data_IF_425753596132
#
_entry.id   IF_425753596132
#
_cell.length_a   1.000
_cell.length_b   1.000
_cell.length_c   1.000
_cell.angle_alpha   90.00
_cell.angle_beta   90.00
_cell.angle_gamma   90.00
#
_symmetry.space_group_name_H-M   'P 1'
#
loop_
_entity.id
_entity.type
_entity.pdbx_description
1 polymer ?
#
# COMPACT_ATOMS: atom_id res chain seq x y z
N UNK A 1 -14.35 -48.12 -14.48
CA UNK A 1 -13.77 -46.87 -15.29
C UNK A 1 -13.79 -45.56 -14.78
N UNK A 2 -14.79 -44.94 -14.22
CA UNK A 2 -15.04 -43.72 -13.84
C UNK A 2 -14.49 -44.01 -12.01
N UNK A 3 -14.38 -45.23 -11.61
CA UNK A 3 -13.78 -44.53 -10.29
C UNK A 3 -12.26 -44.70 -10.24
N UNK A 4 -12.05 -45.73 -11.44
CA UNK A 4 -10.19 -45.09 -11.44
C UNK A 4 -9.75 -43.80 -11.84
N UNK A 5 -10.67 -43.46 -12.64
CA UNK A 5 -10.46 -41.47 -12.72
C UNK A 5 -10.39 -41.20 -11.75
N UNK A 6 -11.43 -41.36 -10.75
CA UNK A 6 -11.46 -40.53 -9.70
C UNK A 6 -10.08 -40.80 -8.50
N UNK A 7 -9.90 -42.24 -8.71
CA UNK A 7 -8.74 -43.07 -7.66
C UNK A 7 -7.30 -41.54 -8.28
N UNK A 8 -7.27 -41.42 -9.81
CA UNK A 8 -5.95 -40.78 -10.11
C UNK A 8 -5.85 -39.75 -10.20
N UNK A 9 -7.48 -38.75 -10.41
CA UNK A 9 -7.05 -37.34 -10.17
C UNK A 9 -6.99 -37.01 -8.28
N UNK A 10 -7.76 -37.88 -7.82
CA UNK A 10 -7.40 -38.16 -5.93
C UNK A 10 -5.66 -38.03 -5.94
N UNK A 11 -4.86 -38.48 -6.73
CA UNK A 11 -3.27 -38.91 -6.79
C UNK A 11 -2.60 -38.04 -7.44
N UNK A 12 -2.79 -37.74 -8.40
CA UNK A 12 -2.40 -36.32 -9.28
C UNK A 12 -2.50 -35.17 -8.07
N UNK A 13 -3.60 -35.09 -7.15
CA UNK A 13 -3.54 -33.70 -6.76
C UNK A 13 -2.75 -33.78 -5.61
N UNK A 14 -2.63 -34.94 -4.60
CA UNK A 14 -1.71 -35.49 -3.70
C UNK A 14 -0.42 -35.24 -4.27
N UNK A 15 0.35 -35.83 -5.58
CA UNK A 15 1.51 -35.57 -5.69
C UNK A 15 1.93 -34.18 -6.38
N UNK A 16 0.63 -33.36 -6.68
CA UNK A 16 1.00 -31.66 -6.89
C UNK A 16 1.15 -31.09 -5.74
N UNK A 17 0.32 -31.58 -4.43
CA UNK A 17 1.16 -31.25 -3.14
C UNK A 17 2.39 -31.11 -3.02
N UNK A 18 2.70 -32.47 -2.89
CA UNK A 18 3.88 -32.89 -2.36
C UNK A 18 4.86 -32.42 -2.97
N UNK A 19 4.75 -32.00 -4.61
CA UNK A 19 5.30 -31.27 -5.56
C UNK A 19 5.61 -29.29 -5.26
N UNK A 20 4.75 -28.79 -4.65
CA UNK A 20 5.24 -27.54 -3.72
C UNK A 20 6.16 -27.52 -2.92
N UNK A 21 6.96 -26.02 -3.58
CA UNK A 21 7.93 -26.03 -3.03
C UNK A 21 7.30 -25.53 -1.21
N UNK A 22 8.56 -25.65 -0.72
CA UNK A 22 8.39 -25.67 1.18
C UNK A 22 8.54 -23.97 1.23
N UNK A 23 8.34 -23.24 0.51
CA UNK A 23 8.24 -22.22 0.51
C UNK A 23 6.99 -21.86 1.28
N UNK A 24 6.48 -20.90 1.73
CA UNK A 24 5.19 -20.45 2.02
C UNK A 24 4.67 -19.22 1.14
N UNK A 25 3.47 -19.62 0.35
CA UNK A 25 3.53 -18.65 -0.73
C UNK A 25 3.01 -17.42 -0.57
N UNK A 26 2.69 -17.27 0.67
CA UNK A 26 2.30 -16.02 1.23
C UNK A 26 3.36 -14.54 1.46
N UNK A 27 4.29 -15.70 1.79
CA UNK A 27 5.64 -14.77 2.31
C UNK A 27 6.08 -14.43 1.03
N UNK A 28 6.51 -15.21 0.03
CA UNK A 28 6.48 -14.97 -1.29
C UNK A 28 5.52 -14.11 -2.21
N UNK A 29 4.41 -14.06 -1.94
CA UNK A 29 3.86 -12.74 -1.93
C UNK A 29 3.95 -11.52 -1.20
N UNK A 30 3.89 -11.15 -0.15
CA UNK A 30 4.65 -10.22 0.78
C UNK A 30 5.83 -9.79 0.72
N UNK A 31 6.81 -10.68 0.04
CA UNK A 31 7.90 -9.70 -0.26
C UNK A 31 7.71 -8.96 -1.67
N UNK A 32 7.85 -9.85 -2.47
CA UNK A 32 7.52 -9.21 -3.88
C UNK A 32 6.76 -7.97 -3.61
N UNK A 33 5.35 -7.79 -3.03
CA UNK A 33 4.94 -6.96 -2.72
C UNK A 33 5.57 -5.75 -2.20
N UNK A 34 6.22 -5.61 -1.48
CA UNK A 34 7.00 -4.83 -0.82
C UNK A 34 7.81 -4.22 -1.94
N UNK A 35 8.80 -5.31 -2.23
CA UNK A 35 9.92 -4.74 -3.24
C UNK A 35 9.20 -3.89 -4.44
N UNK A 36 7.82 -4.47 -5.23
CA UNK A 36 7.00 -3.70 -6.10
C UNK A 36 6.36 -2.24 -5.61
N UNK A 37 5.97 -2.38 -4.06
CA UNK A 37 5.78 -0.94 -3.64
C UNK A 37 7.15 0.34 -3.43
N UNK A 38 8.25 -0.34 -3.29
CA UNK A 38 9.32 0.76 -3.31
C UNK A 38 9.96 0.89 -4.58
N UNK A 39 10.35 -0.06 -5.41
CA UNK A 39 10.74 -0.15 -6.54
C UNK A 39 10.17 0.74 -7.57
N UNK A 40 8.84 0.52 -7.50
CA UNK A 40 8.23 1.64 -8.61
C UNK A 40 7.97 3.20 -8.29
N UNK A 41 7.48 3.04 -6.84
CA UNK A 41 7.10 5.12 -6.63
C UNK A 41 8.92 5.62 -7.48
N UNK A 42 9.92 4.81 -6.49
CA UNK A 42 11.53 5.03 -6.69
C UNK A 42 11.96 5.23 -8.19
N UNK A 43 11.45 4.24 -9.00
CA UNK A 43 11.78 4.48 -10.58
C UNK A 43 11.56 5.63 -11.16
N UNK A 44 9.88 6.07 -10.85
CA UNK A 44 9.16 6.99 -11.47
C UNK A 44 9.96 8.39 -10.87
N UNK A 45 10.49 7.96 -9.51
CA UNK A 45 10.99 9.34 -8.95
C UNK A 45 12.40 9.91 -9.67
N UNK A 46 13.40 8.52 -9.99
CA UNK A 46 14.52 8.51 -10.72
C UNK A 46 14.53 9.29 -12.40
N UNK A 47 13.15 8.98 -13.29
CA UNK A 47 12.84 9.65 -14.10
C UNK A 47 12.34 10.86 -14.12
N UNK A 48 12.17 11.38 -12.91
CA UNK A 48 12.04 12.60 -12.70
C UNK A 48 10.51 13.33 -12.81
N UNK A 49 9.37 11.91 -12.77
CA UNK A 49 8.37 11.82 -13.21
C UNK A 49 7.54 13.29 -11.78
N UNK A 50 6.47 14.04 -12.22
CA UNK A 50 5.77 15.20 -11.63
C UNK A 50 5.57 14.31 -9.86
N UNK A 51 5.10 15.01 -9.15
CA UNK A 51 4.61 14.86 -7.62
C UNK A 51 3.80 14.12 -7.78
N UNK A 52 2.41 14.38 -8.58
CA UNK A 52 1.19 14.14 -8.82
C UNK A 52 1.37 12.00 -9.63
N UNK A 53 2.65 12.21 -10.80
CA UNK A 53 2.02 10.62 -10.59
C UNK A 53 3.45 9.86 -9.69
N UNK A 54 4.02 10.48 -8.50
CA UNK A 54 4.37 9.63 -7.76
C UNK A 54 2.88 9.35 -6.69
N UNK A 55 2.26 10.04 -6.29
CA UNK A 55 0.94 9.57 -5.67
C UNK A 55 0.08 8.83 -6.55
N UNK A 56 -0.13 9.20 -7.63
CA UNK A 56 -0.97 7.94 -8.44
C UNK A 56 -0.31 7.01 -8.70
N UNK A 57 0.76 6.61 -9.05
CA UNK A 57 1.36 5.42 -9.17
C UNK A 57 1.42 4.36 -7.84
N UNK A 58 1.77 4.90 -6.17
CA UNK A 58 1.40 4.78 -5.33
C UNK A 58 0.21 4.31 -5.14
N UNK A 59 -1.00 5.27 -5.19
CA UNK A 59 -2.20 4.77 -5.31
C UNK A 59 -2.79 3.52 -6.03
N UNK A 60 -2.34 3.47 -7.65
CA UNK A 60 -2.92 2.35 -7.93
C UNK A 60 -2.02 0.69 -7.46
N UNK A 61 -1.14 1.21 -7.18
CA UNK A 61 -0.13 -0.29 -6.48
C UNK A 61 -0.99 -0.32 -4.98
N UNK A 62 -1.29 0.18 -4.12
CA UNK A 62 -1.75 0.07 -3.01
C UNK A 62 -3.29 -0.86 -3.43
N UNK A 63 -4.12 0.02 -3.96
CA UNK A 63 -5.35 -0.83 -4.99
C UNK A 63 -5.30 -2.28 -5.73
N UNK A 64 -4.30 -2.08 -6.63
CA UNK A 64 -3.88 -3.14 -7.18
C UNK A 64 -3.57 -4.49 -6.53
N UNK A 65 -2.64 -4.46 -5.18
CA UNK A 65 -2.20 -5.30 -4.40
C UNK A 65 -3.37 -5.73 -3.35
N UNK A 66 -4.04 -4.85 -2.91
CA UNK A 66 -5.25 -4.82 -1.89
C UNK A 66 -6.12 -5.92 -2.82
N UNK A 67 -6.31 -5.48 -3.94
CA UNK A 67 -7.40 -6.56 -4.49
C UNK A 67 -7.21 -7.93 -5.04
N UNK A 68 -5.81 -8.06 -5.83
CA UNK A 68 -4.90 -9.43 -5.66
C UNK A 68 -4.98 -10.10 -3.92
N UNK A 69 -4.64 -9.41 -2.79
CA UNK A 69 -4.55 -10.10 -1.54
C UNK A 69 -6.02 -10.42 -1.39
N UNK A 70 -7.06 -9.69 -1.69
CA UNK A 70 -8.72 -10.01 -1.44
C UNK A 70 -8.64 -11.07 -1.88
N UNK A 71 -8.37 -11.63 -3.36
CA UNK A 71 -8.57 -12.90 -3.99
C UNK A 71 -7.95 -13.84 -3.85
N UNK A 72 -7.12 -14.21 -3.28
CA UNK A 72 -6.00 -14.78 -2.40
C UNK A 72 -6.77 -14.85 -1.79
N UNK A 73 -7.40 -14.27 -0.84
CA UNK A 73 -7.81 -14.68 0.68
C UNK A 73 -9.39 -15.11 0.56
N UNK A 74 -10.22 -15.00 -0.71
CA UNK A 74 -11.47 -15.16 -1.09
C UNK A 74 -11.20 -16.65 -1.43
N UNK A 75 -10.11 -16.90 -2.31
CA UNK A 75 -9.75 -18.17 -2.68
C UNK A 75 -9.64 -19.18 -1.87
N UNK A 76 -8.65 -19.04 -0.98
CA UNK A 76 -8.27 -19.76 0.58
C UNK A 76 -9.12 -19.89 1.30
N UNK A 77 -10.35 -18.80 1.60
CA UNK A 77 -11.47 -18.84 2.33
C UNK A 77 -12.12 -19.87 2.08
N UNK A 78 -12.36 -19.86 0.72
CA UNK A 78 -13.54 -20.87 -0.06
C UNK A 78 -12.89 -22.42 -0.14
N UNK A 79 -12.17 -22.74 -0.06
CA UNK A 79 -11.32 -24.14 -0.13
C UNK A 79 -10.91 -24.44 1.01
N UNK A 80 -11.00 -23.50 2.38
CA UNK A 80 -11.02 -24.56 3.60
C UNK A 80 -12.07 -25.28 3.76
N UNK A 81 -12.21 -26.78 4.29
CA UNK A 81 -13.30 -27.61 4.96
C UNK A 81 -13.43 -27.44 6.47
N UNK A 82 -14.18 -28.08 7.01
CA UNK A 82 -14.52 -27.33 8.14
C UNK A 82 -13.56 -27.74 9.39
N UNK A 83 -12.54 -28.22 9.11
CA UNK A 83 -11.62 -29.39 10.09
C UNK A 83 -10.22 -27.99 10.34
N UNK A 84 -10.31 -27.06 9.77
CA UNK A 84 -8.77 -26.37 9.83
C UNK A 84 -9.08 -24.90 10.80
N UNK A 85 -9.13 -25.41 12.01
CA UNK A 85 -9.39 -24.01 12.78
C UNK A 85 -8.55 -22.50 13.26
N UNK A 86 -7.18 -22.80 12.23
CA UNK A 86 -6.29 -21.78 12.69
C UNK A 86 -6.27 -20.40 11.99
N UNK A 87 -6.27 -20.37 10.98
CA UNK A 87 -6.14 -18.89 10.57
C UNK A 87 -7.59 -18.04 9.67
N UNK A 88 -8.75 -18.74 9.71
CA UNK A 88 -10.02 -18.16 9.34
C UNK A 88 -10.57 -17.00 10.10
N UNK A 89 -9.71 -16.40 11.72
CA UNK A 89 -9.18 -15.38 12.69
C UNK A 89 -8.16 -15.09 13.06
N UNK A 90 -7.66 -15.14 12.30
CA UNK A 90 -5.99 -14.35 12.35
C UNK A 90 -6.21 -12.75 12.27
N UNK A 91 -5.38 -11.90 12.66
CA UNK A 91 -4.89 -10.55 12.55
C UNK A 91 -4.22 -10.71 10.81
N UNK A 92 -4.09 -11.44 10.28
CA UNK A 92 -3.35 -11.94 8.97
C UNK A 92 -4.56 -11.56 7.90
N UNK A 93 -5.59 -11.53 8.26
CA UNK A 93 -6.92 -11.73 7.41
C UNK A 93 -7.48 -9.82 7.19
N UNK A 94 -7.18 -9.86 8.28
CA UNK A 94 -7.94 -8.51 8.74
C UNK A 94 -7.14 -7.05 8.12
N UNK A 95 -5.52 -7.65 8.14
CA UNK A 95 -4.89 -6.74 8.28
C UNK A 95 -4.34 -6.04 6.96
N UNK A 96 -4.50 -7.22 6.13
CA UNK A 96 -4.27 -7.36 4.73
C UNK A 96 -4.60 -6.98 3.54
N UNK A 97 -6.71 -6.70 4.02
CA UNK A 97 -7.50 -6.66 3.36
C UNK A 97 -7.67 -5.22 3.54
N UNK A 98 -8.03 -4.42 5.42
CA UNK A 98 -8.33 -3.32 5.28
C UNK A 98 -7.42 -2.25 5.57
N UNK A 99 -5.92 -2.52 5.72
CA UNK A 99 -5.02 -1.36 6.01
C UNK A 99 -4.43 -1.01 4.74
N UNK A 100 -4.73 -2.04 3.21
CA UNK A 100 -4.47 -1.73 1.96
C UNK A 100 -5.07 -0.81 1.46
N UNK A 101 -6.13 -0.77 1.32
CA UNK A 101 -7.04 -0.12 1.19
C UNK A 101 -7.18 1.26 1.63
N UNK A 102 -7.33 1.16 3.14
CA UNK A 102 -6.97 2.34 3.95
C UNK A 102 -5.90 2.99 3.59
N UNK A 103 -4.38 2.56 3.34
CA UNK A 103 -3.22 2.98 2.87
C UNK A 103 -3.82 4.00 0.96
N UNK A 104 -4.44 3.40 0.45
CA UNK A 104 -4.64 4.18 -0.75
C UNK A 104 -5.64 5.53 -0.90
N UNK A 105 -6.52 5.41 0.45
CA UNK A 105 -7.30 7.26 0.46
C UNK A 105 -6.43 7.80 0.45
N UNK A 106 -5.22 8.45 1.30
CA UNK A 106 -4.59 9.51 1.69
C UNK A 106 -4.20 9.52 0.49
N UNK A 107 -3.19 8.57 -0.35
CA UNK A 107 -2.32 8.25 -1.52
C UNK A 107 -3.77 9.14 -2.57
N UNK A 108 -4.82 8.62 -2.91
CA UNK A 108 -5.92 9.27 -3.70
C UNK A 108 -6.01 10.81 -3.45
N UNK A 109 -6.23 11.09 -2.27
CA UNK A 109 -6.61 12.35 -2.00
C UNK A 109 -5.09 13.07 -2.53
N UNK A 110 -4.11 12.76 -2.18
CA UNK A 110 -2.97 13.61 -1.84
C UNK A 110 -2.71 13.60 -3.43
N UNK A 111 -2.66 12.86 -4.44
CA UNK A 111 -2.92 12.56 -6.20
C UNK A 111 -3.48 13.98 -6.59
N UNK A 112 -5.10 13.84 -6.18
CA UNK A 112 -6.10 14.83 -6.58
C UNK A 112 -5.64 15.98 -6.19
N UNK A 113 -5.35 16.22 -4.72
CA UNK A 113 -5.02 17.87 -4.16
C UNK A 113 -3.92 18.44 -5.05
N UNK A 114 -2.72 17.49 -5.24
CA UNK A 114 -1.23 17.40 -6.18
C UNK A 114 -1.61 18.36 -7.36
N UNK A 115 -2.47 17.47 -8.01
CA UNK A 115 -2.90 17.40 -9.28
C UNK A 115 -3.62 19.11 -9.61
N UNK A 116 -4.71 19.43 -8.80
CA UNK A 116 -5.35 20.71 -8.85
C UNK A 116 -4.66 21.83 -8.30
N UNK A 117 -3.55 21.46 -7.69
CA UNK A 117 -2.54 23.11 -7.37
C UNK A 117 -1.52 22.95 -8.15
N UNK A 118 -1.54 21.71 -8.98
CA UNK A 118 -0.14 21.56 -10.32
C UNK A 118 -0.86 22.76 -11.47
N UNK A 119 -2.03 22.25 -11.39
CA UNK A 119 -3.39 22.62 -12.58
C UNK A 119 -3.23 24.40 -12.66
N UNK A 120 -3.62 25.10 -11.65
CA UNK A 120 -3.38 25.89 -11.18
C UNK A 120 -1.81 26.98 -11.08
N UNK A 121 -1.12 25.94 -11.02
CA UNK A 121 -0.09 27.21 -11.02
C UNK A 121 0.47 27.30 -9.04
N UNK A 122 -0.17 26.21 -8.40
CA UNK A 122 -0.41 26.95 -7.23
C UNK A 122 0.59 26.19 -6.25
N UNK A 123 1.46 25.00 -6.96
CA UNK A 123 2.33 24.21 -6.33
C UNK A 123 3.59 24.85 -6.32
N UNK A 124 4.04 25.60 -5.11
CA UNK A 124 4.92 26.33 -4.97
C UNK A 124 6.10 25.46 -4.83
N UNK A 125 6.27 24.10 -4.17
CA UNK A 125 7.46 23.48 -3.02
C UNK A 125 7.25 21.99 -3.45
N UNK A 126 7.76 21.70 -4.91
CA UNK A 126 7.40 20.29 -5.41
C UNK A 126 8.44 19.59 -4.87
N UNK A 127 9.73 19.63 -4.61
CA UNK A 127 10.68 19.21 -3.82
C UNK A 127 10.61 18.77 -2.67
N UNK A 128 9.68 19.53 -1.52
CA UNK A 128 9.43 19.35 -0.08
C UNK A 128 8.13 18.34 -0.45
N UNK A 129 7.16 18.47 -1.19
CA UNK A 129 6.38 17.41 -1.12
C UNK A 129 6.61 16.17 -2.03
N UNK A 130 7.82 15.57 -2.61
CA UNK A 130 8.55 14.68 -2.91
C UNK A 130 8.88 13.52 -1.51
N UNK A 131 9.60 14.92 -0.80
CA UNK A 131 10.16 14.43 0.55
C UNK A 131 8.99 13.87 1.52
N UNK A 132 7.90 14.47 1.58
CA UNK A 132 7.15 14.06 2.31
C UNK A 132 6.28 12.93 2.07
N UNK A 133 5.92 12.34 0.97
CA UNK A 133 5.26 11.57 0.06
C UNK A 133 6.28 10.25 0.53
N UNK A 134 7.54 10.51 0.35
CA UNK A 134 8.42 9.22 0.72
C UNK A 134 8.24 8.90 2.14
N UNK A 135 8.22 10.02 2.68
CA UNK A 135 7.80 9.96 4.68
C UNK A 135 6.57 9.31 4.90
N UNK A 136 5.52 9.61 3.93
CA UNK A 136 4.00 9.54 4.53
C UNK A 136 4.36 7.54 3.82
N UNK A 137 4.89 7.58 2.53
CA UNK A 137 4.70 6.01 1.73
C UNK A 137 5.41 5.22 2.90
N UNK A 138 6.53 5.30 2.98
CA UNK A 138 7.39 4.16 4.14
C UNK A 138 6.74 4.38 5.36
N UNK A 139 6.01 5.45 5.88
CA UNK A 139 5.32 5.18 7.34
C UNK A 139 4.37 4.31 7.19
N UNK A 140 3.24 4.34 6.01
CA UNK A 140 2.06 3.90 5.72
C UNK A 140 2.52 2.26 5.27
N UNK A 141 4.04 1.56 4.74
CA UNK A 141 4.12 0.70 4.24
C UNK A 141 4.44 -0.38 5.57
N UNK A 142 5.40 0.54 6.41
CA UNK A 142 5.65 -0.01 8.12
C UNK A 142 4.99 -0.68 9.13
N UNK A 143 3.54 0.50 8.70
CA UNK A 143 2.57 -0.12 9.43
C UNK A 143 1.93 -0.93 8.99
N UNK A 144 1.90 -1.28 7.81
CA UNK A 144 1.07 -2.71 7.25
C UNK A 144 1.76 -4.12 7.01
N UNK A 145 3.36 -3.51 6.77
CA UNK A 145 4.29 -5.00 6.36
C UNK A 145 4.41 -5.43 7.78
N UNK A 146 5.27 -4.93 8.12
CA UNK A 146 5.48 -5.15 9.91
C UNK A 146 4.39 -6.32 10.66
N UNK A 147 3.56 -5.95 10.62
CA UNK A 147 2.11 -6.68 11.43
C UNK A 147 1.99 -7.99 10.81
N UNK A 148 1.90 -7.77 9.57
CA UNK A 148 1.61 -8.70 8.50
C UNK A 148 2.44 -9.88 7.99
N UNK A 149 3.55 -9.28 8.49
CA UNK A 149 4.68 -10.25 8.24
C UNK A 149 5.22 -11.27 9.62
N UNK A 150 4.68 -10.46 10.55
CA UNK A 150 5.03 -11.15 11.58
C UNK A 150 3.80 -12.19 12.64
N UNK A 151 2.70 -11.63 11.98
CA UNK A 151 1.57 -12.72 12.14
C UNK A 151 1.62 -14.04 11.04
N UNK A 152 2.08 -13.60 10.24
CA UNK A 152 2.29 -14.83 9.15
C UNK A 152 3.15 -15.82 9.74
N UNK A 153 4.44 -15.83 10.43
CA UNK A 153 5.48 -16.14 11.21
C UNK A 153 4.81 -17.06 12.45
N UNK A 154 4.06 -16.36 13.24
CA UNK A 154 3.36 -16.53 14.43
C UNK A 154 1.84 -16.21 14.22
N UNK A 155 0.75 -16.97 13.94
CA UNK A 155 -0.65 -17.21 13.81
C UNK A 155 -0.73 -16.66 14.94
N UNK A 156 -1.32 -16.05 15.23
CA UNK A 156 -2.70 -15.17 16.86
C UNK A 156 -4.12 -15.11 16.69
N UNK A 157 -4.94 -15.29 17.18
CA UNK A 157 -6.62 -15.41 16.83
C UNK A 157 -6.43 -13.62 17.18
N UNK A 158 -7.57 -13.22 17.02
CA UNK A 158 -8.11 -11.68 17.12
C UNK A 158 -8.72 -11.61 18.58
N UNK A 159 -8.57 -10.59 19.00
CA UNK A 159 -8.97 -9.91 19.76
C UNK A 159 -8.50 -10.54 21.41
N UNK A 160 -7.03 -10.78 21.63
CA UNK A 160 -6.37 -10.52 22.80
C UNK A 160 -5.85 -9.67 23.20
N UNK A 161 -5.91 -9.40 24.63
CA UNK A 161 -5.91 -8.12 25.02
C UNK A 161 -4.15 -8.22 25.94
N UNK A 162 -3.83 -9.68 26.18
CA UNK A 162 -2.67 -10.15 26.97
C UNK A 162 -1.90 -10.51 25.46
N UNK A 163 -0.57 -9.91 24.89
CA UNK A 163 0.78 -10.07 24.17
C UNK A 163 1.42 -10.83 24.69
N UNK A 164 2.14 -12.17 23.99
CA UNK A 164 3.75 -12.62 24.23
C UNK A 164 4.66 -11.37 24.00
N UNK A 165 5.09 -10.98 25.00
CA UNK A 165 6.06 -9.62 25.40
C UNK A 165 6.90 -9.37 23.58
N UNK A 166 7.51 -10.24 22.79
CA UNK A 166 7.73 -9.94 21.27
C UNK A 166 6.83 -9.45 20.71
N UNK A 167 5.70 -9.33 20.77
CA UNK A 167 4.44 -9.29 19.85
C UNK A 167 3.71 -7.81 20.36
N UNK A 168 3.96 -7.26 21.88
CA UNK A 168 3.88 -6.22 22.44
C UNK A 168 4.83 -5.58 21.63
N UNK A 169 5.90 -5.65 21.65
CA UNK A 169 7.34 -4.63 20.83
C UNK A 169 6.63 -4.22 19.31
N UNK A 170 5.80 -5.44 18.51
CA UNK A 170 5.76 -4.93 17.23
C UNK A 170 4.63 -4.07 17.42
N UNK A 171 3.87 -4.79 17.88
CA UNK A 171 2.59 -3.08 17.95
C UNK A 171 3.23 -1.97 18.59
N UNK A 172 4.04 -1.74 19.09
CA UNK A 172 4.65 -0.67 19.88
C UNK A 172 5.09 0.44 18.48
N UNK A 173 5.97 -0.94 17.95
CA UNK A 173 7.04 -0.39 16.33
C UNK A 173 5.41 0.39 15.30
N UNK A 174 4.55 -0.26 15.27
CA UNK A 174 3.08 0.11 14.22
C UNK A 174 2.83 0.95 15.23
N UNK A 175 2.54 1.11 16.48
CA UNK A 175 1.71 2.88 17.09
C UNK A 175 2.42 3.87 16.56
N UNK A 176 3.81 3.54 16.86
CA UNK A 176 4.65 4.71 16.43
C UNK A 176 4.61 4.92 14.89
N UNK A 177 5.06 4.15 13.76
CA UNK A 177 4.76 4.15 12.30
C UNK A 177 3.11 5.15 12.35
N UNK A 178 2.33 4.49 12.67
CA UNK A 178 1.25 5.05 12.62
C UNK A 178 0.71 6.41 12.76
N UNK A 179 2.02 6.56 14.25
CA UNK A 179 1.89 8.64 14.46
C UNK A 179 2.47 9.45 13.53
N UNK A 180 3.80 8.69 12.87
CA UNK A 180 4.23 9.35 11.90
C UNK A 180 3.48 9.68 10.73
N UNK A 181 2.60 8.57 9.92
CA UNK A 181 2.13 8.57 9.02
C UNK A 181 0.83 9.87 9.03
N UNK A 182 0.34 9.87 10.65
CA UNK A 182 -0.50 11.03 10.62
C UNK A 182 -0.22 12.68 10.62
N UNK A 183 0.90 12.34 11.36
CA UNK A 183 1.70 13.70 11.23
C UNK A 183 2.59 13.86 9.82
N UNK A 184 2.89 13.03 8.99
CA UNK A 184 3.09 13.44 7.68
C UNK A 184 1.63 13.85 6.96
N UNK A 185 0.86 13.70 7.14
CA UNK A 185 -0.50 13.65 6.32
C UNK A 185 -0.68 15.30 6.65
N UNK A 186 -0.68 15.40 8.39
CA UNK A 186 -0.91 16.84 8.77
C UNK A 186 -0.06 17.71 7.95
N UNK A 187 1.30 17.14 8.48
CA UNK A 187 2.43 18.70 7.42
C UNK A 187 2.29 18.66 6.14
N UNK A 188 2.22 17.79 5.32
CA UNK A 188 1.48 17.32 4.00
C UNK A 188 0.52 18.50 3.73
N UNK A 189 -1.12 18.35 4.11
CA UNK A 189 -2.18 18.84 4.01
C UNK A 189 -2.16 20.64 4.89
N UNK A 190 -1.46 20.84 5.61
CA UNK A 190 -0.77 22.30 5.63
C UNK A 190 0.21 22.42 4.77
N UNK A 191 1.23 21.69 4.48
CA UNK A 191 1.79 22.61 3.25
C UNK A 191 1.32 23.16 1.72
N UNK A 192 0.52 21.80 1.77
CA UNK A 192 -0.46 22.32 0.43
C UNK A 192 -1.46 23.55 0.66
N UNK A 193 -2.14 23.78 1.82
CA UNK A 193 -2.66 24.82 1.68
C UNK A 193 -2.21 25.75 1.92
N UNK A 194 -0.87 26.38 2.30
CA UNK A 194 0.22 26.99 2.72
C UNK A 194 0.24 27.91 1.29
N UNK A 195 0.52 26.85 0.07
CA UNK A 195 1.19 26.85 -1.05
C UNK A 195 0.10 27.04 -1.84
N UNK A 196 -1.36 27.41 -1.53
CA UNK A 196 -2.39 27.78 -2.14
C UNK A 196 -2.76 29.03 -1.62
N UNK A 197 -2.54 29.22 -0.56
CA UNK A 197 -2.58 30.49 0.23
C UNK A 197 -1.66 31.85 -0.87
N UNK A 198 0.03 31.01 -0.71
CA UNK A 198 0.88 31.94 -1.23
C UNK A 198 0.64 32.40 -2.76
N UNK A 199 0.38 31.51 -3.07
CA UNK A 199 0.18 31.43 -5.18
C UNK A 199 -0.43 32.20 -5.03
N UNK A 200 -1.88 32.66 -4.67
CA UNK A 200 -2.99 33.31 -4.55
C UNK A 200 -2.33 34.98 -4.27
N UNK A 201 -1.49 35.22 -3.30
CA UNK A 201 -0.59 36.53 -3.71
C UNK A 201 0.06 36.33 -4.87
N UNK A 202 0.64 35.87 -5.39
CA UNK A 202 1.43 35.87 -6.72
C UNK A 202 1.13 36.45 -8.51
N UNK A 203 -0.47 35.78 -8.15
CA UNK A 203 -0.88 35.55 -9.37
C UNK A 203 -2.02 37.00 -9.80
N UNK A 204 -2.48 38.11 -8.26
CA UNK A 204 -2.84 39.29 -8.59
C UNK A 204 -1.68 40.28 -9.46
N UNK A 205 -0.37 39.70 -9.19
CA UNK A 205 0.48 40.73 -9.89
C UNK A 205 1.11 40.45 -11.01
N UNK A 206 0.59 38.83 -12.00
CA UNK A 206 0.99 38.62 -13.47
C UNK A 206 -0.26 38.17 -14.51
N UNK A 207 -0.43 39.17 -15.53
CA UNK A 207 -1.31 38.47 -16.75
C UNK A 207 -0.98 37.40 -16.47
N UNK A 208 -2.24 36.50 -17.12
CA UNK A 208 -2.21 34.88 -17.29
C UNK A 208 -1.49 34.65 -18.76
N UNK A 209 0.00 34.74 -18.31
CA UNK A 209 0.86 34.07 -19.02
C UNK A 209 0.56 32.08 -19.52
N UNK A 210 0.12 31.75 -20.76
CA UNK A 210 -0.23 30.25 -20.48
C UNK A 210 0.65 29.82 -20.57
N UNK A 211 0.59 28.56 -19.85
CA UNK A 211 2.07 27.39 -19.84
C UNK A 211 2.93 27.29 -20.70
N UNK A 212 4.31 27.30 -20.79
CA UNK A 212 4.65 26.72 -22.12
C UNK A 212 4.38 25.47 -22.16
N UNK A 213 4.37 25.46 -23.84
CA UNK A 213 4.20 24.05 -24.43
C UNK A 213 4.89 22.78 -23.88
N UNK A 214 5.76 22.78 -23.03
CA UNK A 214 6.83 22.26 -22.65
C UNK A 214 5.82 21.19 -21.43
N UNK A 215 5.31 22.14 -21.01
CA UNK A 215 5.02 21.72 -19.28
C UNK A 215 3.37 20.69 -20.03
N UNK A 216 2.57 20.99 -20.48
CA UNK A 216 1.79 20.47 -21.23
C UNK A 216 1.55 18.88 -21.65
N UNK A 217 2.80 18.95 -22.51
CA UNK A 217 3.42 17.81 -22.75
C UNK A 217 4.15 16.57 -21.63
N UNK A 218 4.37 17.05 -20.22
CA UNK A 218 5.21 16.44 -19.57
C UNK A 218 3.67 15.73 -18.17
N UNK A 219 3.05 16.35 -18.64
CA UNK A 219 1.46 15.91 -17.90
C UNK A 219 0.51 14.93 -18.20
N UNK A 220 0.98 14.39 -19.35
CA UNK A 220 0.69 13.00 -19.80
C UNK A 220 1.61 11.64 -19.61
#
# INVERSE_FOLDING_TARGET
MLEELGLLAHQRRMVLFALQPKVDPQLTYAVVFLICQICLPLWAQIRNRSVVALFTIAMMLYIALSCADFVVLSLTRNAMTSDQPANVDTYYIVGLSNAALGNAFPMAFFATATWMLSRYGALIYPRTTVLLFWFLHISLLCTNFLPSFMFNIFPHPRHYIDYPDFLASINLVTAFTSLLSFLAVVVLCGLLVWSSFNARRRTWFKRPTPPPLAYAARTF
#
